data_IF_063133901029
#
_entry.id   IF_063133901029
#
_cell.length_a   1.000
_cell.length_b   1.000
_cell.length_c   1.000
_cell.angle_alpha   90.00
_cell.angle_beta   90.00
_cell.angle_gamma   90.00
#
_symmetry.space_group_name_H-M   'P 1'
#
loop_
_entity.id
_entity.type
_entity.pdbx_description
1 polymer ?
#
# COMPACT_ATOMS: atom_id res chain seq x y z
N UNK A 1 20.67 -7.09 49.43
CA UNK A 1 21.04 -7.99 50.37
C UNK A 1 20.49 -9.16 50.24
N UNK A 2 20.51 -10.34 49.93
CA UNK A 2 20.14 -11.71 50.01
C UNK A 2 20.06 -12.67 48.65
N UNK A 3 21.31 -13.34 48.47
CA UNK A 3 20.94 -14.29 47.46
C UNK A 3 20.58 -15.69 47.20
N UNK A 4 20.21 -16.27 47.23
CA UNK A 4 19.13 -17.30 46.96
C UNK A 4 20.13 -18.21 45.76
N UNK A 5 21.36 -19.24 46.16
CA UNK A 5 21.73 -20.37 45.30
C UNK A 5 20.55 -21.71 45.63
N UNK A 6 20.31 -21.97 44.21
CA UNK A 6 19.35 -23.74 44.34
C UNK A 6 20.22 -24.28 44.06
N UNK A 7 20.81 -25.18 44.60
CA UNK A 7 21.24 -26.85 44.15
C UNK A 7 20.18 -27.69 43.84
N UNK A 8 20.79 -28.01 42.37
CA UNK A 8 20.05 -28.83 41.83
C UNK A 8 21.10 -30.11 41.58
N UNK A 9 21.04 -31.12 42.82
CA UNK A 9 21.55 -31.81 43.01
C UNK A 9 21.46 -33.27 41.41
N UNK A 10 22.27 -33.41 40.45
CA UNK A 10 21.45 -35.08 40.19
C UNK A 10 22.46 -36.17 40.66
N UNK A 11 21.44 -37.05 41.15
CA UNK A 11 21.16 -38.48 41.64
C UNK A 11 21.72 -39.62 40.66
N UNK A 12 22.58 -39.84 39.89
CA UNK A 12 23.05 -41.39 39.29
C UNK A 12 22.84 -42.05 39.83
N UNK A 13 21.40 -43.16 39.45
CA UNK A 13 20.93 -44.09 39.77
C UNK A 13 21.66 -45.30 38.42
N UNK A 14 22.69 -46.16 39.16
CA UNK A 14 23.40 -47.38 38.40
C UNK A 14 22.31 -48.18 38.60
N UNK A 15 21.05 -48.97 37.46
CA UNK A 15 20.79 -49.86 37.79
C UNK A 15 21.39 -51.51 36.83
N UNK A 16 22.26 -52.10 37.27
CA UNK A 16 23.04 -53.24 37.10
C UNK A 16 21.57 -54.25 36.42
N UNK A 17 21.39 -54.56 35.35
CA UNK A 17 20.66 -55.38 34.57
C UNK A 17 21.48 -56.83 33.95
N UNK A 18 21.91 -57.74 34.84
CA UNK A 18 22.56 -59.14 33.83
C UNK A 18 21.37 -59.57 33.17
N UNK A 19 21.05 -59.68 32.10
CA UNK A 19 20.04 -60.11 31.06
C UNK A 19 20.56 -60.89 30.01
N UNK A 20 20.90 -62.29 30.16
CA UNK A 20 21.57 -63.05 29.24
C UNK A 20 20.90 -62.76 27.95
N UNK A 21 21.75 -62.59 26.44
CA UNK A 21 21.54 -63.13 25.67
C UNK A 21 20.20 -62.81 24.44
N UNK A 22 21.06 -62.00 23.31
CA UNK A 22 20.41 -62.18 22.18
C UNK A 22 21.01 -60.94 21.28
N UNK A 23 21.42 -60.75 20.18
CA UNK A 23 22.14 -59.50 19.68
C UNK A 23 21.34 -59.55 18.64
N UNK A 24 20.00 -58.76 18.75
CA UNK A 24 19.59 -58.07 17.81
C UNK A 24 20.58 -56.97 16.84
N UNK A 25 20.89 -57.57 15.85
CA UNK A 25 21.72 -56.72 14.93
C UNK A 25 20.35 -55.89 14.70
N UNK A 26 20.80 -54.02 14.68
CA UNK A 26 20.16 -52.93 14.81
C UNK A 26 20.78 -52.85 13.17
N UNK A 27 19.60 -53.23 12.39
CA UNK A 27 19.43 -52.68 10.75
C UNK A 27 19.72 -51.11 10.98
N UNK A 28 20.79 -51.08 10.95
CA UNK A 28 20.86 -49.04 10.79
C UNK A 28 19.97 -48.87 9.15
N UNK A 29 18.89 -47.70 9.61
CA UNK A 29 18.61 -47.63 8.39
C UNK A 29 19.68 -47.10 6.95
N UNK A 30 20.33 -46.83 7.07
CA UNK A 30 21.81 -46.05 6.58
C UNK A 30 21.98 -47.44 5.44
N UNK A 31 20.85 -47.66 3.96
CA UNK A 31 21.78 -48.16 3.52
C UNK A 31 23.25 -47.60 2.78
N UNK A 32 24.16 -48.05 3.19
CA UNK A 32 25.40 -47.48 2.17
C UNK A 32 25.15 -47.31 1.04
N UNK A 33 25.31 -46.43 0.72
CA UNK A 33 25.28 -46.02 -1.06
C UNK A 33 26.68 -46.98 -1.64
N UNK A 34 26.23 -48.00 -2.79
CA UNK A 34 27.48 -48.68 -2.92
C UNK A 34 28.46 -47.65 -3.27
N UNK A 35 29.65 -48.08 -2.76
CA UNK A 35 31.10 -47.88 -2.98
C UNK A 35 31.26 -47.26 -4.72
N UNK A 36 30.67 -46.47 -5.35
CA UNK A 36 31.22 -46.13 -6.48
C UNK A 36 32.81 -46.17 -6.96
N UNK A 37 33.77 -47.61 -7.48
CA UNK A 37 34.65 -47.58 -7.97
C UNK A 37 34.88 -46.45 -9.00
N UNK A 38 35.36 -45.47 -8.55
CA UNK A 38 35.73 -44.18 -9.95
C UNK A 38 36.76 -44.93 -10.40
N UNK A 39 37.02 -44.81 -12.07
CA UNK A 39 37.98 -44.80 -12.75
C UNK A 39 39.39 -43.64 -12.59
N UNK A 40 40.66 -44.57 -12.86
CA UNK A 40 41.48 -43.66 -13.38
C UNK A 40 40.89 -42.57 -14.27
N UNK A 41 40.31 -43.00 -15.47
CA UNK A 41 39.56 -42.12 -16.37
C UNK A 41 38.95 -41.04 -16.04
N UNK A 42 38.09 -41.38 -15.16
CA UNK A 42 37.34 -40.52 -14.71
C UNK A 42 37.56 -39.41 -13.68
N UNK A 43 38.50 -39.84 -12.54
CA UNK A 43 39.43 -38.90 -12.01
C UNK A 43 40.29 -37.91 -12.98
N UNK A 44 40.75 -37.87 -13.91
CA UNK A 44 41.55 -37.71 -14.82
C UNK A 44 40.45 -36.30 -15.72
N UNK A 45 39.07 -37.27 -15.84
CA UNK A 45 38.53 -36.23 -16.06
C UNK A 45 37.66 -34.93 -15.65
N UNK A 46 37.45 -35.23 -14.41
CA UNK A 46 37.31 -34.52 -12.91
C UNK A 46 38.39 -33.34 -12.92
N UNK A 47 39.34 -33.86 -12.74
CA UNK A 47 40.68 -32.82 -12.49
C UNK A 47 41.02 -31.74 -13.97
N UNK A 48 40.60 -32.28 -15.09
CA UNK A 48 40.98 -31.22 -15.74
C UNK A 48 39.34 -30.49 -15.99
N UNK A 49 38.24 -30.69 -16.04
CA UNK A 49 37.09 -29.68 -15.50
C UNK A 49 37.53 -28.82 -14.34
N UNK A 50 37.80 -29.53 -13.31
CA UNK A 50 38.27 -28.67 -12.21
C UNK A 50 38.97 -27.08 -12.98
N UNK A 51 40.60 -27.54 -13.57
CA UNK A 51 41.21 -26.87 -14.07
C UNK A 51 40.56 -25.81 -15.03
N UNK A 52 39.77 -26.73 -16.29
CA UNK A 52 39.21 -25.69 -16.91
C UNK A 52 37.93 -24.68 -16.46
N UNK A 53 37.30 -25.26 -15.31
CA UNK A 53 36.55 -24.01 -14.34
C UNK A 53 37.11 -22.95 -13.80
N UNK A 54 38.76 -23.51 -13.47
CA UNK A 54 39.22 -22.20 -12.47
C UNK A 54 39.96 -21.50 -13.75
N UNK A 55 40.15 -21.85 -14.65
CA UNK A 55 40.26 -20.71 -16.03
C UNK A 55 39.64 -19.69 -16.29
N UNK A 56 37.89 -20.72 -15.68
CA UNK A 56 37.15 -19.30 -16.38
C UNK A 56 36.82 -18.65 -15.23
N UNK A 57 37.01 -18.76 -14.06
CA UNK A 57 36.80 -18.51 -12.96
C UNK A 57 37.89 -17.36 -12.62
N UNK A 58 38.89 -17.30 -12.97
CA UNK A 58 40.66 -16.44 -13.43
C UNK A 58 39.81 -14.88 -14.66
N UNK A 59 38.82 -15.45 -15.25
CA UNK A 59 38.32 -14.74 -16.36
C UNK A 59 39.41 -15.00 -17.95
N UNK A 60 39.77 -16.33 -17.98
CA UNK A 60 40.64 -16.97 -18.73
C UNK A 60 39.74 -17.42 -19.98
N UNK A 61 38.88 -17.19 -20.76
CA UNK A 61 37.86 -17.74 -21.22
C UNK A 61 38.38 -18.79 -22.46
N UNK A 62 39.18 -18.08 -23.21
CA UNK A 62 39.49 -18.91 -24.01
C UNK A 62 40.50 -20.19 -23.93
N UNK A 63 41.85 -20.01 -23.07
CA UNK A 63 42.31 -21.02 -22.10
C UNK A 63 40.89 -22.37 -21.57
N UNK A 64 39.93 -21.61 -20.75
CA UNK A 64 38.67 -22.37 -20.22
C UNK A 64 38.18 -23.24 -21.72
N UNK A 65 37.64 -22.50 -22.92
CA UNK A 65 37.28 -23.29 -24.10
C UNK A 65 38.17 -24.33 -24.38
N UNK A 66 39.21 -23.75 -24.72
CA UNK A 66 39.99 -25.07 -25.59
C UNK A 66 40.61 -26.02 -24.53
N UNK A 67 40.38 -26.26 -22.67
CA UNK A 67 40.78 -27.22 -22.08
C UNK A 67 39.03 -27.86 -22.20
N UNK A 68 37.83 -27.18 -21.73
CA UNK A 68 36.64 -28.31 -22.01
C UNK A 68 36.79 -28.87 -23.78
N UNK A 69 36.75 -27.97 -24.64
CA UNK A 69 37.03 -29.05 -26.26
C UNK A 69 38.01 -29.90 -26.19
N UNK A 70 39.73 -29.77 -25.68
CA UNK A 70 40.02 -31.18 -25.51
C UNK A 70 39.67 -31.95 -25.02
N UNK A 71 39.06 -31.95 -23.67
CA UNK A 71 38.35 -33.11 -22.87
C UNK A 71 37.30 -33.86 -23.52
N UNK A 72 36.20 -32.94 -24.40
CA UNK A 72 35.01 -33.31 -25.41
C UNK A 72 36.13 -34.53 -26.32
N UNK A 73 36.85 -34.01 -26.41
CA UNK A 73 37.81 -34.98 -27.93
C UNK A 73 38.06 -36.35 -27.67
N UNK A 74 38.45 -36.02 -25.92
CA UNK A 74 38.85 -37.54 -25.32
C UNK A 74 37.50 -38.40 -25.23
N UNK A 75 36.52 -37.72 -24.16
CA UNK A 75 35.34 -37.86 -23.71
C UNK A 75 33.94 -37.14 -24.57
N UNK A 76 33.66 -37.44 -25.46
CA UNK A 76 32.46 -36.50 -26.33
C UNK A 76 31.29 -36.67 -25.84
N UNK A 77 30.95 -37.51 -24.58
CA UNK A 77 29.60 -37.88 -23.38
C UNK A 77 29.91 -37.13 -22.08
N UNK A 78 31.00 -36.18 -22.30
CA UNK A 78 31.00 -35.32 -20.68
C UNK A 78 30.16 -34.60 -20.74
N UNK A 79 29.64 -34.73 -19.99
CA UNK A 79 28.15 -33.41 -20.01
C UNK A 79 28.47 -32.14 -19.22
N UNK A 80 29.24 -32.45 -17.94
CA UNK A 80 29.95 -31.50 -17.33
C UNK A 80 30.80 -30.29 -18.11
N UNK A 81 31.42 -30.90 -19.17
CA UNK A 81 32.42 -30.42 -20.06
C UNK A 81 31.67 -29.47 -21.35
N UNK A 82 30.15 -29.87 -21.53
CA UNK A 82 29.47 -29.22 -22.29
C UNK A 82 28.39 -28.03 -21.34
N UNK A 83 28.50 -28.69 -20.47
CA UNK A 83 27.32 -27.40 -19.92
C UNK A 83 28.24 -26.13 -19.37
N UNK A 84 30.22 -26.41 -19.09
CA UNK A 84 30.63 -25.55 -18.96
C UNK A 84 31.09 -24.30 -19.97
N UNK A 85 31.13 -25.39 -21.63
CA UNK A 85 31.35 -24.65 -22.50
C UNK A 85 30.10 -24.12 -23.18
N UNK A 86 28.79 -24.59 -22.36
CA UNK A 86 27.57 -23.66 -23.14
C UNK A 86 27.61 -22.74 -21.69
N UNK A 87 27.77 -22.76 -20.79
CA UNK A 87 27.67 -21.71 -19.78
C UNK A 87 28.63 -20.11 -20.26
N UNK A 88 30.56 -20.66 -21.10
CA UNK A 88 31.20 -19.87 -21.88
C UNK A 88 30.67 -18.91 -22.71
N UNK A 89 29.97 -20.11 -23.75
CA UNK A 89 29.28 -19.08 -25.07
C UNK A 89 28.39 -18.57 -24.56
N UNK A 90 27.42 -18.39 -23.90
CA UNK A 90 26.56 -17.96 -23.25
C UNK A 90 26.86 -16.66 -23.02
N UNK A 91 28.22 -16.25 -22.07
CA UNK A 91 28.39 -14.93 -21.50
C UNK A 91 29.58 -14.53 -22.23
N UNK A 92 29.82 -15.07 -23.64
CA UNK A 92 30.22 -14.63 -24.90
C UNK A 92 29.03 -13.86 -25.90
N UNK A 93 27.89 -14.24 -25.65
CA UNK A 93 26.69 -13.69 -26.44
C UNK A 93 26.79 -14.97 -27.62
N UNK A 94 27.35 -15.91 -27.69
CA UNK A 94 27.02 -16.73 -28.72
C UNK A 94 26.52 -17.75 -28.70
N UNK A 95 25.12 -17.17 -28.52
CA UNK A 95 23.78 -18.35 -28.00
C UNK A 95 23.11 -19.66 -29.26
N UNK A 96 23.48 -19.50 -30.07
CA UNK A 96 23.79 -20.64 -30.74
C UNK A 96 24.54 -22.20 -30.27
N UNK A 97 25.62 -21.37 -30.00
CA UNK A 97 26.21 -22.64 -29.48
C UNK A 97 26.20 -23.15 -28.20
N UNK A 98 26.26 -22.02 -26.74
CA UNK A 98 25.52 -22.24 -25.73
C UNK A 98 24.39 -23.21 -25.71
N UNK A 99 22.88 -22.91 -26.48
CA UNK A 99 22.41 -23.79 -26.85
C UNK A 99 22.35 -24.69 -27.11
N UNK A 100 23.43 -25.64 -28.58
CA UNK A 100 23.66 -26.68 -28.58
C UNK A 100 24.77 -27.36 -27.57
N UNK A 101 25.57 -26.53 -26.81
CA UNK A 101 26.39 -27.46 -25.78
C UNK A 101 25.37 -28.10 -24.88
N UNK A 102 24.63 -26.58 -24.08
CA UNK A 102 24.12 -27.23 -23.10
C UNK A 102 22.53 -28.05 -23.44
N UNK A 103 22.21 -28.10 -24.01
CA UNK A 103 21.27 -29.05 -24.69
C UNK A 103 21.77 -30.42 -24.75
N UNK A 104 23.02 -30.43 -25.11
CA UNK A 104 23.66 -31.93 -25.20
C UNK A 104 24.02 -32.05 -23.48
N UNK A 105 24.54 -31.34 -22.58
CA UNK A 105 24.53 -31.77 -21.24
C UNK A 105 23.24 -32.16 -20.78
N UNK A 106 22.03 -30.94 -20.87
CA UNK A 106 20.80 -31.89 -20.85
C UNK A 106 20.25 -33.10 -20.70
N UNK A 107 20.98 -33.76 -22.24
CA UNK A 107 20.21 -35.08 -22.95
C UNK A 107 21.39 -36.43 -22.04
N UNK A 108 22.67 -35.83 -22.14
CA UNK A 108 23.68 -36.77 -21.33
C UNK A 108 23.16 -37.09 -19.99
N UNK A 109 22.44 -35.83 -18.84
CA UNK A 109 22.86 -36.06 -17.41
C UNK A 109 20.68 -35.30 -17.38
N UNK A 110 19.66 -36.08 -17.70
CA UNK A 110 18.72 -35.30 -17.55
C UNK A 110 18.11 -34.99 -16.13
N UNK A 111 18.82 -35.59 -14.92
CA UNK A 111 18.82 -35.38 -13.66
C UNK A 111 19.28 -34.60 -13.06
N UNK A 112 20.12 -34.03 -13.73
CA UNK A 112 20.97 -32.49 -13.36
C UNK A 112 20.13 -31.22 -13.74
N UNK A 113 19.20 -30.21 -12.45
CA UNK A 113 18.63 -29.16 -12.65
C UNK A 113 19.54 -28.26 -13.09
N UNK A 114 20.89 -28.05 -12.72
CA UNK A 114 21.67 -27.11 -13.60
C UNK A 114 21.69 -26.74 -14.56
N UNK A 115 21.59 -27.65 -15.08
CA UNK A 115 21.77 -27.39 -16.94
C UNK A 115 20.56 -27.38 -17.22
N UNK A 116 19.41 -27.38 -17.07
CA UNK A 116 18.07 -27.37 -17.43
C UNK A 116 17.83 -25.99 -17.06
N UNK A 117 18.23 -24.96 -15.70
CA UNK A 117 18.73 -23.99 -15.77
C UNK A 117 18.84 -23.11 -16.55
N UNK A 118 20.24 -23.45 -16.93
CA UNK A 118 21.09 -22.80 -17.80
C UNK A 118 20.00 -22.62 -19.23
N UNK A 119 19.81 -23.83 -19.56
CA UNK A 119 19.03 -24.11 -20.66
C UNK A 119 17.54 -22.87 -20.50
N UNK A 120 17.10 -23.21 -19.82
CA UNK A 120 16.20 -22.03 -19.33
C UNK A 120 16.52 -20.01 -19.58
N UNK A 121 17.92 -19.65 -19.27
CA UNK A 121 17.95 -18.90 -19.47
C UNK A 121 18.51 -18.42 -20.97
N UNK A 122 19.42 -19.31 -21.61
CA UNK A 122 19.22 -19.26 -22.99
C UNK A 122 18.01 -19.02 -23.50
N UNK A 123 16.83 -19.84 -23.57
CA UNK A 123 15.27 -19.72 -23.93
C UNK A 123 15.39 -18.34 -23.64
N UNK A 124 15.20 -17.69 -22.55
CA UNK A 124 14.77 -16.27 -22.32
C UNK A 124 15.78 -15.58 -22.85
N UNK A 125 16.96 -15.63 -23.36
CA UNK A 125 17.89 -14.63 -24.22
C UNK A 125 17.29 -15.01 -25.73
N UNK A 126 17.26 -15.95 -26.38
CA UNK A 126 16.96 -16.34 -27.51
C UNK A 126 15.13 -15.52 -28.15
N UNK A 127 14.62 -15.17 -26.81
CA UNK A 127 12.87 -15.28 -26.72
C UNK A 127 12.10 -16.31 -27.35
N UNK A 128 12.81 -17.43 -26.95
CA UNK A 128 11.74 -18.98 -26.67
C UNK A 128 11.20 -19.05 -25.98
N UNK A 129 9.98 -18.14 -25.98
CA UNK A 129 9.28 -18.37 -24.83
C UNK A 129 8.53 -19.88 -24.53
N UNK A 130 8.19 -20.70 -25.67
CA UNK A 130 7.54 -21.81 -25.78
C UNK A 130 8.68 -22.94 -24.93
N UNK A 131 10.03 -22.94 -24.97
CA UNK A 131 10.51 -23.82 -24.28
C UNK A 131 11.40 -23.24 -23.23
N UNK A 132 10.89 -21.93 -23.03
CA UNK A 132 11.64 -21.21 -21.45
C UNK A 132 10.08 -22.23 -20.71
N UNK A 133 9.04 -21.68 -21.05
CA UNK A 133 7.98 -21.99 -20.06
C UNK A 133 7.83 -24.01 -19.75
N UNK A 134 8.44 -24.37 -20.69
CA UNK A 134 8.72 -26.06 -20.59
C UNK A 134 9.67 -26.36 -20.29
N UNK A 135 10.62 -25.85 -20.09
CA UNK A 135 11.77 -26.20 -18.99
C UNK A 135 12.01 -26.15 -17.95
N UNK A 136 10.86 -24.66 -17.51
CA UNK A 136 11.01 -24.76 -15.97
C UNK A 136 9.58 -25.54 -15.76
N UNK A 137 8.53 -26.03 -16.49
CA UNK A 137 7.98 -26.33 -15.85
C UNK A 137 8.66 -28.41 -15.83
N UNK A 138 9.64 -28.44 -16.43
CA UNK A 138 10.05 -29.66 -16.29
C UNK A 138 10.82 -29.57 -14.85
N UNK A 139 11.45 -28.13 -14.55
CA UNK A 139 12.06 -28.65 -13.15
C UNK A 139 11.33 -28.45 -12.04
N UNK A 140 10.24 -27.76 -12.12
CA UNK A 140 8.98 -27.71 -11.20
C UNK A 140 8.97 -29.61 -11.33
N UNK A 141 8.41 -30.16 -11.98
CA UNK A 141 7.94 -31.82 -12.02
C UNK A 141 8.82 -32.50 -11.24
N UNK A 142 10.23 -32.35 -11.59
CA UNK A 142 11.33 -32.99 -11.14
C UNK A 142 12.01 -32.54 -9.83
N UNK A 143 11.54 -30.69 -9.06
CA UNK A 143 11.63 -30.84 -7.73
C UNK A 143 11.00 -29.73 -7.14
N UNK A 144 9.72 -30.63 -7.08
CA UNK A 144 8.20 -29.89 -6.45
C UNK A 144 8.24 -29.12 -5.47
N UNK A 145 9.66 -29.33 -4.34
CA UNK A 145 9.76 -29.06 -3.03
C UNK A 145 10.51 -27.36 -3.47
N UNK A 146 10.88 -26.85 -4.54
CA UNK A 146 12.04 -25.84 -4.33
C UNK A 146 10.84 -24.46 -5.21
N UNK A 147 10.71 -23.93 -4.14
CA UNK A 147 9.55 -23.02 -4.68
C UNK A 147 10.29 -21.63 -5.63
N UNK A 148 11.24 -21.37 -5.63
CA UNK A 148 12.24 -20.29 -6.62
C UNK A 148 11.54 -20.75 -8.45
N UNK A 149 11.63 -22.13 -8.51
CA UNK A 149 11.56 -23.11 -9.85
C UNK A 149 9.83 -22.23 -10.23
N UNK A 150 8.64 -22.38 -9.22
CA UNK A 150 7.64 -22.08 -9.67
C UNK A 150 7.14 -20.12 -10.03
N UNK A 151 8.12 -19.84 -9.15
CA UNK A 151 8.52 -18.09 -9.41
C UNK A 151 8.81 -17.60 -10.83
N UNK A 152 9.98 -18.46 -11.20
CA UNK A 152 10.60 -18.49 -12.24
C UNK A 152 9.45 -19.13 -13.63
N UNK A 153 8.99 -19.80 -13.38
CA UNK A 153 7.79 -20.70 -14.32
C UNK A 153 6.61 -19.53 -14.02
N UNK A 154 6.29 -18.77 -13.50
CA UNK A 154 5.38 -17.76 -13.28
C UNK A 154 5.73 -16.81 -13.91
N UNK A 155 6.99 -16.58 -13.93
CA UNK A 155 7.46 -15.11 -14.47
C UNK A 155 7.69 -15.96 -16.41
N UNK A 156 8.09 -16.97 -16.43
CA UNK A 156 7.97 -17.60 -17.75
C UNK A 156 6.44 -17.75 -19.02
N UNK A 157 5.81 -17.78 -18.19
CA UNK A 157 4.66 -18.00 -18.37
C UNK A 157 3.92 -16.30 -18.70
N UNK A 158 4.67 -15.49 -17.87
CA UNK A 158 4.61 -13.51 -18.35
C UNK A 158 5.23 -13.52 -19.41
N UNK A 159 6.18 -13.79 -19.25
CA UNK A 159 7.19 -13.81 -20.69
C UNK A 159 6.12 -14.28 -21.55
N UNK A 160 5.15 -15.23 -21.80
CA UNK A 160 4.88 -15.56 -23.24
C UNK A 160 3.64 -14.95 -23.05
N UNK A 161 3.40 -13.93 -22.45
CA UNK A 161 1.83 -13.53 -22.31
C UNK A 161 0.57 -14.11 -22.12
N UNK A 162 1.23 -15.02 -21.07
CA UNK A 162 0.01 -16.13 -20.76
C UNK A 162 -0.25 -15.53 -19.02
N UNK A 163 -0.89 -14.94 -19.14
CA UNK A 163 -1.15 -14.25 -17.45
C UNK A 163 -1.91 -15.41 -16.68
N UNK A 164 -2.67 -16.05 -17.25
CA UNK A 164 -3.81 -16.61 -16.43
C UNK A 164 -2.98 -17.91 -16.24
N UNK A 165 -1.64 -18.47 -16.88
CA UNK A 165 -0.62 -19.54 -16.88
C UNK A 165 0.04 -19.44 -15.85
N UNK A 166 0.26 -18.16 -15.37
CA UNK A 166 1.21 -17.66 -14.42
C UNK A 166 0.60 -17.51 -12.54
N UNK A 167 -1.19 -17.11 -12.92
CA UNK A 167 -1.98 -17.56 -11.70
C UNK A 167 -2.16 -19.00 -11.88
N UNK A 168 -2.49 -19.63 -12.48
CA UNK A 168 -1.88 -21.24 -12.53
C UNK A 168 -1.01 -21.54 -11.90
N UNK A 169 0.32 -21.42 -12.06
CA UNK A 169 1.51 -21.56 -10.67
C UNK A 169 1.28 -20.89 -9.55
N UNK A 170 1.29 -19.88 -9.51
CA UNK A 170 0.60 -19.44 -8.09
C UNK A 170 -0.08 -20.35 -7.04
N UNK A 171 -1.30 -20.07 -7.95
CA UNK A 171 -2.28 -21.59 -7.39
C UNK A 171 -1.80 -22.77 -7.03
N UNK A 172 -0.33 -23.17 -7.67
CA UNK A 172 0.24 -24.70 -6.96
C UNK A 172 1.26 -24.05 -6.06
N UNK A 173 1.34 -23.12 -5.52
CA UNK A 173 2.48 -22.18 -4.73
C UNK A 173 1.88 -22.45 -3.77
N UNK A 174 0.40 -21.80 -3.67
CA UNK A 174 -0.47 -21.67 -2.32
C UNK A 174 -0.89 -23.11 -1.98
N UNK A 175 -0.89 -23.95 -3.03
CA UNK A 175 -1.21 -25.44 -2.38
C UNK A 175 -0.27 -26.01 -2.08
N UNK A 176 0.22 -25.72 -2.36
CA UNK A 176 1.88 -26.72 -1.48
C UNK A 176 2.96 -26.03 -0.32
N UNK A 177 2.68 -25.03 -0.32
CA UNK A 177 3.51 -24.11 0.15
C UNK A 177 2.75 -23.16 1.26
N UNK A 178 1.28 -22.96 1.22
CA UNK A 178 0.31 -22.16 1.99
C UNK A 178 0.32 -20.53 1.35
N UNK A 179 -0.69 -20.34 2.10
CA UNK A 179 -0.90 -18.62 1.38
C UNK A 179 0.15 -18.05 2.28
N UNK A 180 0.84 -16.85 1.30
CA UNK A 180 1.39 -15.96 1.50
C UNK A 180 1.54 -14.52 0.93
N UNK A 181 2.09 -13.54 1.22
CA UNK A 181 1.46 -12.25 0.74
C UNK A 181 1.96 -11.63 -0.23
N UNK A 182 3.49 -12.60 -0.65
CA UNK A 182 3.68 -11.90 -1.65
C UNK A 182 3.55 -13.10 -2.88
N UNK A 183 3.03 -13.82 -3.04
CA UNK A 183 2.46 -14.71 -4.24
C UNK A 183 0.64 -13.75 -3.96
N UNK A 184 0.06 -13.78 -3.01
CA UNK A 184 -1.61 -13.07 -2.85
C UNK A 184 -1.07 -11.78 -3.20
N UNK A 185 -0.57 -10.68 -3.16
CA UNK A 185 -0.53 -9.69 -4.24
C UNK A 185 0.06 -9.97 -5.26
N UNK A 186 0.98 -10.86 -5.56
CA UNK A 186 1.51 -10.88 -6.93
C UNK A 186 0.09 -11.25 -7.74
N UNK A 187 -0.71 -12.30 -7.28
CA UNK A 187 -2.28 -12.88 -7.74
C UNK A 187 -3.12 -11.64 -8.17
N UNK A 188 -3.25 -10.99 -7.00
CA UNK A 188 -4.14 -9.82 -7.08
C UNK A 188 -3.41 -8.79 -8.62
N UNK A 189 -2.41 -8.41 -8.73
CA UNK A 189 -1.74 -7.71 -9.59
C UNK A 189 -2.34 -8.08 -10.95
N UNK A 190 -2.18 -9.40 -10.85
CA UNK A 190 -2.32 -10.47 -12.40
C UNK A 190 -3.70 -10.43 -12.86
N UNK A 191 -4.78 -10.26 -11.53
CA UNK A 191 -5.95 -10.65 -11.56
C UNK A 191 -6.95 -9.30 -12.35
N UNK A 192 -5.94 -8.02 -11.72
CA UNK A 192 -6.43 -6.32 -12.11
C UNK A 192 -5.61 -6.21 -13.69
N UNK A 193 -4.54 -6.74 -13.96
CA UNK A 193 -3.84 -6.88 -15.40
C UNK A 193 -5.04 -7.35 -16.45
N UNK A 194 -5.79 -8.42 -16.40
CA UNK A 194 -7.10 -8.71 -17.02
C UNK A 194 -8.55 -8.55 -16.49
N UNK A 195 -8.01 -7.60 -16.43
CA UNK A 195 -9.78 -6.60 -15.53
C UNK A 195 -10.65 -7.67 -14.65
N UNK A 196 -10.15 -8.44 -13.62
CA UNK A 196 -10.69 -9.36 -12.60
C UNK A 196 -10.66 -8.97 -11.69
N UNK A 197 -11.37 -7.52 -11.24
CA UNK A 197 -11.28 -6.81 -10.05
C UNK A 197 -11.74 -7.78 -9.01
N UNK A 198 -12.78 -8.44 -8.90
CA UNK A 198 -13.62 -9.36 -8.54
C UNK A 198 -12.82 -10.80 -7.59
N UNK A 199 -11.88 -11.38 -8.70
CA UNK A 199 -10.91 -12.44 -8.68
C UNK A 199 -9.54 -11.98 -7.77
N UNK A 200 -9.31 -10.45 -7.63
CA UNK A 200 -8.36 -9.62 -7.23
C UNK A 200 -8.49 -9.61 -5.53
N UNK A 201 -9.51 -9.24 -5.79
CA UNK A 201 -10.54 -9.18 -4.01
C UNK A 201 -10.19 -10.60 -3.28
N UNK A 202 -10.86 -11.40 -3.94
CA UNK A 202 -10.70 -12.87 -2.86
C UNK A 202 -9.33 -12.92 -3.14
N UNK A 203 -8.68 -12.85 -3.43
CA UNK A 203 -6.88 -12.81 -3.26
C UNK A 203 -6.41 -12.18 -1.73
N UNK A 204 -6.81 -11.12 -2.06
CA UNK A 204 -6.95 -10.45 -0.27
C UNK A 204 -7.90 -10.91 0.59
N UNK A 205 -8.88 -11.26 0.14
CA UNK A 205 -9.82 -12.06 1.27
C UNK A 205 -9.08 -13.00 1.77
N UNK A 206 -8.58 -14.08 1.09
CA UNK A 206 -7.57 -14.95 1.52
C UNK A 206 -6.94 -14.93 2.46
N UNK A 207 -5.84 -14.12 1.92
CA UNK A 207 -4.90 -13.06 2.80
C UNK A 207 -5.37 -13.36 3.75
N UNK A 208 -6.31 -12.30 4.18
CA UNK A 208 -7.35 -11.33 5.25
C UNK A 208 -7.32 -12.79 6.53
N UNK A 209 -8.22 -14.06 5.71
CA UNK A 209 -7.92 -15.14 6.47
C UNK A 209 -7.19 -16.05 6.68
N UNK A 210 -6.04 -15.87 6.04
CA UNK A 210 -4.60 -16.45 6.48
C UNK A 210 -3.72 -15.85 7.25
N UNK A 211 -4.29 -14.21 7.31
CA UNK A 211 -3.25 -13.65 8.58
C UNK A 211 -4.11 -12.84 9.23
N UNK A 212 -4.72 -13.20 10.26
CA UNK A 212 -5.90 -12.50 11.03
C UNK A 212 -5.14 -11.12 11.77
N UNK A 213 -4.48 -11.92 12.29
CA UNK A 213 -3.65 -9.95 13.28
C UNK A 213 -3.10 -9.03 12.49
N UNK A 214 -3.02 -9.53 11.30
CA UNK A 214 -2.63 -8.11 10.23
C UNK A 214 -3.90 -7.46 10.15
N UNK A 215 -3.62 -6.43 10.07
CA UNK A 215 -5.34 -5.30 10.51
C UNK A 215 -5.33 -4.92 8.85
N UNK A 216 -4.47 -4.77 8.21
CA UNK A 216 -3.79 -3.62 6.97
C UNK A 216 -4.85 -4.75 5.63
N UNK A 217 -5.32 -6.03 5.94
CA UNK A 217 -5.97 -6.42 5.05
C UNK A 217 -7.03 -6.32 5.21
N UNK A 218 -7.89 -6.08 6.54
CA UNK A 218 -8.90 -6.47 6.78
C UNK A 218 -9.44 -4.83 6.23
N UNK A 219 -8.50 -3.89 6.71
CA UNK A 219 -8.85 -2.54 6.27
C UNK A 219 -8.99 -2.45 4.77
N UNK A 220 -8.05 -2.24 4.18
CA UNK A 220 -8.02 -2.49 2.35
C UNK A 220 -9.66 -2.91 2.21
N UNK A 221 -10.00 -4.20 2.69
CA UNK A 221 -11.07 -5.07 2.19
C UNK A 221 -12.42 -4.06 2.33
N UNK A 222 -12.40 -3.40 4.09
CA UNK A 222 -13.63 -2.84 4.54
C UNK A 222 -13.33 -1.50 3.15
N UNK A 223 -12.53 -0.92 3.25
CA UNK A 223 -12.55 0.44 2.34
C UNK A 223 -13.08 0.16 1.15
N UNK A 224 -12.32 -1.05 0.39
CA UNK A 224 -13.14 -1.54 -0.99
C UNK A 224 -13.92 -1.66 -0.45
N UNK A 225 -14.95 -2.14 0.18
CA UNK A 225 -16.59 -2.20 0.27
C UNK A 225 -17.27 -1.19 0.83
N UNK A 226 -16.69 -0.01 1.31
CA UNK A 226 -16.98 1.05 1.43
C UNK A 226 -16.92 1.99 0.31
N UNK A 227 -16.06 2.22 -0.97
CA UNK A 227 -16.25 2.80 -2.00
C UNK A 227 -17.44 1.71 -2.76
N UNK A 228 -17.57 0.81 -2.63
CA UNK A 228 -18.68 -0.40 -3.36
C UNK A 228 -19.85 0.47 -2.35
N UNK A 229 -20.32 1.00 -1.65
CA UNK A 229 -21.27 0.75 -0.78
C UNK A 229 -21.66 0.14 0.57
N UNK A 230 -21.10 -1.22 -0.67
CA UNK A 230 -21.12 -2.32 0.86
C UNK A 230 -21.24 -2.68 2.00
N UNK A 231 -21.61 -1.42 2.79
CA UNK A 231 -21.58 -0.93 4.12
C UNK A 231 -21.57 -1.99 5.21
N UNK A 232 -22.10 -2.99 4.97
CA UNK A 232 -22.39 -3.95 5.61
C UNK A 232 -21.01 -4.88 5.90
N UNK A 233 -20.87 -5.37 4.83
CA UNK A 233 -19.52 -6.07 4.46
C UNK A 233 -18.06 -5.09 4.78
N UNK A 234 -18.47 -3.87 4.85
CA UNK A 234 -17.21 -2.88 5.35
C UNK A 234 -17.17 -2.83 6.84
N UNK A 235 -18.64 -3.20 7.52
CA UNK A 235 -18.40 -3.02 9.03
C UNK A 235 -17.96 -4.53 9.43
N UNK A 236 -18.31 -5.57 8.52
CA UNK A 236 -17.67 -7.25 8.94
C UNK A 236 -16.30 -6.53 9.03
N UNK A 237 -15.31 -6.58 7.95
CA UNK A 237 -13.96 -6.38 7.97
C UNK A 237 -13.55 -5.42 9.14
N UNK A 238 -13.59 -4.04 9.72
CA UNK A 238 -13.40 -3.11 10.44
C UNK A 238 -14.20 -3.96 11.92
N UNK A 239 -14.86 -4.68 12.07
CA UNK A 239 -15.41 -5.41 13.36
C UNK A 239 -14.42 -6.11 13.44
N UNK A 240 -13.95 -6.82 12.75
CA UNK A 240 -12.64 -8.26 12.39
C UNK A 240 -11.65 -7.85 13.29
N UNK A 241 -10.91 -6.30 12.86
CA UNK A 241 -9.72 -5.34 13.15
C UNK A 241 -10.16 -5.21 14.54
N UNK A 242 -10.85 -4.78 15.09
CA UNK A 242 -11.58 -4.61 16.51
C UNK A 242 -11.33 -6.13 17.47
N UNK A 243 -11.81 -6.74 16.90
CA UNK A 243 -11.97 -8.22 17.26
C UNK A 243 -10.62 -9.19 17.64
N UNK A 244 -9.27 -8.87 16.57
CA UNK A 244 -8.05 -8.91 16.86
C UNK A 244 -7.44 -8.21 17.64
N UNK A 245 -7.46 -6.48 17.47
CA UNK A 245 -6.68 -5.90 18.12
C UNK A 245 -7.59 -4.91 18.72
N UNK A 246 -8.63 -5.07 19.90
CA UNK A 246 -9.27 -4.62 20.55
C UNK A 246 -9.02 -2.68 21.19
N UNK A 247 -7.20 -3.33 20.77
CA UNK A 247 -6.51 -1.58 21.47
C UNK A 247 -6.42 -0.66 20.24
N UNK A 248 -7.16 -1.22 19.70
CA UNK A 248 -6.87 -0.14 18.17
C UNK A 248 -7.91 0.62 17.90
N UNK A 249 -7.40 1.53 18.54
CA UNK A 249 -8.79 2.86 18.76
C UNK A 249 -8.33 3.70 17.33
N UNK A 250 -8.00 3.23 16.22
CA UNK A 250 -7.73 4.27 14.89
C UNK A 250 -8.76 4.13 14.29
N UNK A 251 -9.48 2.59 14.29
CA UNK A 251 -10.51 1.93 13.51
C UNK A 251 -11.98 2.33 13.85
N UNK A 252 -12.08 3.18 14.76
CA UNK A 252 -13.01 3.96 15.17
C UNK A 252 -13.70 5.37 14.43
N UNK A 253 -12.82 6.03 14.08
CA UNK A 253 -12.94 6.95 12.75
C UNK A 253 -13.43 6.52 11.54
N UNK A 254 -12.78 5.43 11.16
CA UNK A 254 -13.58 4.40 9.96
C UNK A 254 -14.52 3.50 10.07
N UNK A 255 -15.20 3.24 11.41
CA UNK A 255 -16.31 2.62 11.38
C UNK A 255 -17.11 3.48 11.68
N UNK A 256 -17.07 4.93 12.28
CA UNK A 256 -17.76 6.16 12.41
C UNK A 256 -18.45 6.26 11.03
N UNK A 257 -17.21 6.54 10.12
CA UNK A 257 -17.63 7.02 8.43
C UNK A 257 -18.79 6.05 8.16
N UNK A 258 -18.41 4.99 8.34
CA UNK A 258 -19.17 3.84 8.09
C UNK A 258 -21.18 4.10 8.30
N UNK A 259 -20.79 3.75 9.85
CA UNK A 259 -22.29 4.27 10.40
C UNK A 259 -22.52 5.50 9.34
N UNK A 260 -21.70 6.56 9.92
CA UNK A 260 -22.60 7.52 8.92
C UNK A 260 -23.07 7.55 7.56
N UNK A 261 -22.31 6.77 6.30
CA UNK A 261 -22.83 6.41 5.57
C UNK A 261 -23.98 5.52 5.39
N UNK A 262 -24.42 4.90 6.73
CA UNK A 262 -25.66 3.95 6.39
C UNK A 262 -26.66 4.96 7.45
N UNK A 263 -26.10 6.20 7.49
CA UNK A 263 -27.35 7.10 8.29
C UNK A 263 -27.34 6.54 9.57
N UNK A 264 -26.73 5.47 9.93
CA UNK A 264 -27.18 4.84 11.59
C UNK A 264 -26.19 6.35 12.94
N UNK A 265 -27.21 7.40 12.98
CA UNK A 265 -25.99 8.43 13.28
C UNK A 265 -25.65 8.43 14.77
N UNK A 266 -26.49 7.29 15.76
CA UNK A 266 -26.32 7.27 17.07
C UNK A 266 -25.13 6.44 17.14
N UNK A 267 -24.58 5.17 16.01
CA UNK A 267 -23.66 4.65 16.26
C UNK A 267 -22.14 5.27 15.82
N UNK A 268 -22.37 6.20 14.64
CA UNK A 268 -22.27 7.11 13.89
C UNK A 268 -21.22 8.11 15.15
N UNK A 269 -21.93 8.70 15.85
CA UNK A 269 -21.48 9.58 17.41
C UNK A 269 -20.73 9.13 18.16
N UNK A 270 -21.14 7.87 18.71
CA UNK A 270 -20.46 6.28 19.57
C UNK A 270 -19.32 6.31 18.90
N UNK A 271 -19.00 5.95 17.65
CA UNK A 271 -17.48 5.55 17.41
C UNK A 271 -16.46 6.60 17.14
N UNK A 272 -17.65 8.12 16.66
CA UNK A 272 -16.64 9.16 16.55
C UNK A 272 -16.11 10.03 18.12
N UNK A 273 -16.91 9.72 18.70
CA UNK A 273 -16.15 10.10 20.33
C UNK A 273 -15.30 8.99 20.80
N UNK A 274 -15.25 7.94 20.44
CA UNK A 274 -14.07 6.82 20.70
C UNK A 274 -12.77 7.56 20.04
N UNK A 275 -12.93 7.45 18.97
CA UNK A 275 -11.91 7.90 17.87
C UNK A 275 -11.07 9.07 18.21
N UNK A 276 -12.02 10.29 18.41
CA UNK A 276 -11.63 11.64 18.98
C UNK A 276 -10.60 11.69 20.22
N UNK A 277 -11.29 10.65 21.26
CA UNK A 277 -10.63 10.24 22.20
C UNK A 277 -8.82 9.88 22.44
N UNK A 278 -8.54 9.18 21.08
CA UNK A 278 -7.46 8.72 20.91
C UNK A 278 -6.24 9.70 20.87
N UNK A 279 -5.13 9.19 21.97
CA UNK A 279 -3.82 10.11 21.78
C UNK A 279 -3.10 9.86 20.23
N UNK A 280 -3.25 8.49 20.02
CA UNK A 280 -2.56 8.40 18.93
C UNK A 280 -3.09 9.31 17.31
N UNK A 281 -4.07 9.53 17.51
CA UNK A 281 -4.22 10.57 16.00
C UNK A 281 -4.45 12.12 16.87
N UNK A 282 -2.88 12.67 15.75
CA UNK A 282 -2.87 14.04 16.06
C UNK A 282 -4.00 14.80 15.94
N UNK A 283 -3.78 16.24 17.06
CA UNK A 283 -4.80 17.01 16.75
C UNK A 283 -5.49 17.22 15.91
N UNK A 284 -4.39 17.78 14.92
CA UNK A 284 -4.97 18.50 13.32
C UNK A 284 -6.06 17.51 12.60
N UNK A 285 -5.36 16.32 12.88
CA UNK A 285 -6.27 15.05 12.24
C UNK A 285 -7.73 15.08 13.15
N UNK A 286 -7.68 15.26 14.59
CA UNK A 286 -8.56 14.32 14.92
C UNK A 286 -9.72 16.26 14.64
N UNK A 287 -9.34 17.15 14.39
CA UNK A 287 -10.19 18.23 14.54
C UNK A 287 -10.69 18.05 12.57
N UNK A 288 -9.77 17.75 11.94
CA UNK A 288 -10.17 17.04 10.48
C UNK A 288 -11.13 16.68 10.37
N UNK A 289 -11.05 15.25 10.89
CA UNK A 289 -12.51 14.22 11.05
C UNK A 289 -13.45 15.00 12.00
N UNK A 290 -13.73 15.44 13.00
CA UNK A 290 -14.91 16.24 13.42
C UNK A 290 -15.61 16.97 12.14
N UNK A 291 -14.51 17.72 11.59
CA UNK A 291 -15.28 18.82 10.87
C UNK A 291 -15.89 18.14 9.69
N UNK A 292 -15.54 17.32 9.44
CA UNK A 292 -15.95 16.39 8.17
C UNK A 292 -17.74 15.92 8.50
N UNK A 293 -17.81 15.37 10.12
CA UNK A 293 -18.44 15.05 10.17
C UNK A 293 -19.55 15.78 10.07
N UNK A 294 -19.29 17.32 10.79
CA UNK A 294 -20.13 18.44 10.58
C UNK A 294 -20.65 18.59 9.52
N UNK A 295 -20.49 18.69 8.32
CA UNK A 295 -20.75 18.41 6.92
C UNK A 295 -22.17 18.53 6.73
N UNK A 296 -22.53 17.09 7.41
CA UNK A 296 -23.72 16.22 7.42
C UNK A 296 -24.68 16.90 8.79
N UNK A 297 -25.48 17.62 7.71
CA UNK A 297 -26.40 18.87 8.65
C UNK A 297 -27.33 18.07 9.57
N UNK A 298 -27.76 16.43 9.29
CA UNK A 298 -28.76 15.72 10.14
C UNK A 298 -27.65 15.51 11.50
N UNK A 299 -26.47 15.15 11.15
CA UNK A 299 -25.43 14.84 12.49
C UNK A 299 -25.27 15.52 12.84
N UNK A 300 -25.37 16.89 12.54
CA UNK A 300 -24.47 18.47 13.50
C UNK A 300 -26.16 18.92 14.20
N UNK A 301 -27.19 18.63 13.78
CA UNK A 301 -28.31 19.07 14.18
C UNK A 301 -28.94 17.88 15.29
N UNK A 302 -28.84 16.73 14.99
CA UNK A 302 -28.79 15.78 16.41
C UNK A 302 -28.03 15.73 17.10
N UNK A 303 -26.54 16.22 17.01
CA UNK A 303 -25.43 16.05 18.18
C UNK A 303 -24.71 17.40 18.39
N UNK A 304 -25.08 18.41 17.95
CA UNK A 304 -24.15 19.67 18.13
C UNK A 304 -23.58 20.09 19.31
N UNK A 305 -24.72 19.62 20.45
CA UNK A 305 -23.75 20.27 21.81
C UNK A 305 -23.08 19.29 22.35
N UNK A 306 -23.06 17.92 21.67
CA UNK A 306 -21.96 16.93 22.07
C UNK A 306 -20.81 17.02 21.29
N UNK A 307 -20.90 17.26 20.08
CA UNK A 307 -19.81 18.00 19.20
C UNK A 307 -19.21 19.28 19.71
N UNK A 308 -19.87 20.34 20.41
CA UNK A 308 -18.85 21.26 20.83
C UNK A 308 -17.82 20.69 21.94
N UNK A 309 -18.51 19.81 22.80
CA UNK A 309 -18.09 19.24 24.05
C UNK A 309 -16.90 18.44 23.47
N UNK A 310 -17.25 17.81 22.65
CA UNK A 310 -15.89 16.83 21.66
C UNK A 310 -14.23 17.76 21.30
N UNK A 311 -15.24 19.03 20.91
CA UNK A 311 -14.22 19.75 19.86
C UNK A 311 -13.47 20.61 21.04
N UNK A 312 -14.27 21.07 22.69
CA UNK A 312 -13.31 21.78 23.61
C UNK A 312 -12.23 20.54 24.54
N UNK A 313 -12.45 19.17 24.24
CA UNK A 313 -12.14 17.99 24.98
C UNK A 313 -10.73 18.13 24.21
N UNK A 314 -11.14 17.86 22.74
CA UNK A 314 -9.98 18.11 21.79
C UNK A 314 -9.12 18.91 22.44
N UNK A 315 -9.50 20.50 22.11
CA UNK A 315 -8.54 21.34 22.60
C UNK A 315 -7.61 21.56 23.75
N UNK A 316 -9.32 20.98 24.94
CA UNK A 316 -8.11 21.44 25.94
C UNK A 316 -6.32 19.63 25.91
N UNK A 317 -6.51 18.69 25.16
CA UNK A 317 -5.72 18.23 24.90
C UNK A 317 -4.57 18.33 24.01
N UNK A 318 -5.08 19.51 23.00
CA UNK A 318 -4.04 20.15 21.92
C UNK A 318 -3.62 21.57 22.37
N UNK A 319 -2.73 22.15 22.90
CA UNK A 319 -2.84 23.53 23.85
C UNK A 319 -2.06 23.87 22.14
N UNK A 320 -2.24 24.59 21.78
CA UNK A 320 -1.51 25.50 20.59
C UNK A 320 -1.79 25.09 19.16
N UNK A 321 -3.30 24.74 18.80
CA UNK A 321 -3.88 24.31 17.37
C UNK A 321 -4.43 24.95 17.68
N UNK A 322 -4.35 26.17 16.60
CA UNK A 322 -5.85 26.74 16.09
C UNK A 322 -6.94 26.31 15.31
N UNK A 323 -6.97 24.88 15.09
CA UNK A 323 -8.25 24.50 14.48
C UNK A 323 -9.17 24.29 15.36
N UNK A 324 -8.91 24.30 16.77
CA UNK A 324 -10.09 24.48 17.54
C UNK A 324 -11.06 25.56 17.15
N UNK A 325 -10.31 26.49 17.12
CA UNK A 325 -10.70 28.50 16.88
C UNK A 325 -11.72 28.03 15.66
N UNK A 326 -11.01 27.76 14.68
CA UNK A 326 -11.88 27.73 13.34
C UNK A 326 -13.43 26.81 13.72
N UNK A 327 -13.19 25.77 13.74
CA UNK A 327 -14.09 24.50 13.97
C UNK A 327 -15.21 24.69 14.86
N UNK A 328 -14.49 25.66 16.07
CA UNK A 328 -15.47 26.49 16.77
C UNK A 328 -16.38 27.28 16.03
N UNK A 329 -15.83 28.07 15.01
CA UNK A 329 -16.62 29.28 14.27
C UNK A 329 -17.75 28.57 13.71
N UNK A 330 -16.78 27.62 12.81
CA UNK A 330 -18.10 26.80 11.79
C UNK A 330 -19.45 26.09 12.36
N UNK A 331 -18.77 25.52 13.57
CA UNK A 331 -19.97 24.71 14.54
C UNK A 331 -21.30 26.35 14.97
N UNK A 332 -20.66 27.32 15.25
CA UNK A 332 -21.39 29.05 15.18
C UNK A 332 -22.45 29.11 14.32
N UNK A 333 -21.43 29.06 12.93
CA UNK A 333 -22.03 29.86 11.89
C UNK A 333 -23.54 28.28 11.69
N UNK A 334 -23.00 27.72 11.95
CA UNK A 334 -24.25 26.64 11.33
C UNK A 334 -25.57 26.20 12.20
N UNK A 335 -25.44 27.39 13.59
CA UNK A 335 -26.51 27.04 14.71
C UNK A 335 -26.57 28.67 14.33
N UNK A 336 -26.80 29.21 13.41
CA UNK A 336 -26.51 31.03 13.34
C UNK A 336 -26.47 31.55 14.26
N UNK A 337 -25.38 31.37 14.81
CA UNK A 337 -25.00 31.88 16.16
C UNK A 337 -23.98 33.23 15.80
N UNK A 338 -24.23 33.90 14.83
CA UNK A 338 -23.23 34.59 13.61
C UNK A 338 -22.80 35.60 14.43
N UNK A 339 -22.83 36.50 15.44
CA UNK A 339 -21.54 36.85 16.64
C UNK A 339 -20.77 36.09 17.01
N UNK A 340 -20.75 35.14 17.40
CA UNK A 340 -20.04 34.27 18.49
C UNK A 340 -19.21 33.77 16.87
N UNK A 341 -19.61 33.09 15.94
CA UNK A 341 -18.36 32.83 15.06
C UNK A 341 -18.04 33.94 14.36
N UNK A 342 -18.33 35.14 14.47
CA UNK A 342 -16.76 36.44 13.83
C UNK A 342 -16.37 36.12 14.60
N UNK A 343 -16.59 36.33 16.43
CA UNK A 343 -15.66 36.49 17.31
C UNK A 343 -14.35 35.30 16.98
N UNK A 344 -14.40 34.19 16.83
CA UNK A 344 -14.04 32.92 16.36
C UNK A 344 -13.02 33.23 14.97
N UNK A 345 -13.65 33.20 14.40
CA UNK A 345 -12.90 33.44 13.11
C UNK A 345 -11.69 34.57 13.22
N UNK A 346 -12.44 36.25 13.45
CA UNK A 346 -11.37 36.81 13.52
C UNK A 346 -10.00 36.30 14.96
N UNK A 347 -10.48 35.57 15.72
CA UNK A 347 -8.85 34.82 16.89
C UNK A 347 -8.44 34.18 16.00
N UNK A 348 -9.11 33.27 14.54
CA UNK A 348 -8.11 32.35 13.99
C UNK A 348 -7.43 33.32 12.75
N UNK A 349 -7.95 34.39 11.93
CA UNK A 349 -7.33 35.18 11.14
C UNK A 349 -6.47 36.24 12.12
N UNK A 350 -5.99 36.56 13.53
CA UNK A 350 -5.16 36.88 14.10
C UNK A 350 -3.71 36.02 14.26
N UNK A 351 -3.69 34.69 13.31
CA UNK A 351 -2.66 34.07 13.91
C UNK A 351 -2.46 33.42 12.25
N UNK A 352 -3.70 32.76 11.55
CA UNK A 352 -3.19 32.68 10.10
C UNK A 352 -4.48 33.22 9.34
N UNK A 353 -3.59 34.59 8.73
CA UNK A 353 -4.49 35.50 7.20
C UNK A 353 -4.43 34.81 5.84
N UNK A 354 -3.81 33.55 6.00
CA UNK A 354 -3.45 32.84 4.61
C UNK A 354 -5.16 32.20 3.55
N UNK A 355 -5.88 32.01 4.58
CA UNK A 355 -7.13 31.19 4.29
C UNK A 355 -8.04 31.65 3.69
N UNK A 356 -7.84 32.06 2.53
CA UNK A 356 -9.61 32.73 1.57
C UNK A 356 -10.61 32.12 2.40
N UNK A 357 -11.21 30.58 2.54
CA UNK A 357 -11.83 30.16 3.17
C UNK A 357 -12.62 30.58 4.19
N UNK A 358 -11.65 31.37 5.53
CA UNK A 358 -11.85 31.70 6.59
C UNK A 358 -12.46 33.18 6.34
N UNK A 359 -11.98 33.93 5.93
CA UNK A 359 -12.52 35.50 5.08
C UNK A 359 -13.87 35.40 4.76
N UNK A 360 -14.06 34.15 3.75
CA UNK A 360 -15.42 34.24 2.91
C UNK A 360 -15.82 33.68 4.41
N UNK A 361 -15.81 32.95 5.42
CA UNK A 361 -16.97 32.64 5.95
C UNK A 361 -17.34 33.48 7.41
N UNK A 362 -15.86 34.58 7.75
CA UNK A 362 -16.45 35.35 8.42
C UNK A 362 -17.18 36.21 7.76
N UNK A 363 -16.83 37.00 6.48
CA UNK A 363 -17.89 38.21 5.54
C UNK A 363 -19.01 37.33 5.63
N UNK A 364 -19.53 36.31 5.38
CA UNK A 364 -20.81 35.55 5.24
C UNK A 364 -21.69 35.74 7.00
N UNK A 365 -20.88 35.51 8.02
CA UNK A 365 -20.92 35.99 9.32
C UNK A 365 -21.36 37.05 9.33
N UNK A 366 -20.75 38.27 9.19
CA UNK A 366 -21.02 39.53 9.24
C UNK A 366 -21.88 40.13 8.99
N UNK A 367 -22.38 38.96 7.23
CA UNK A 367 -23.30 40.06 6.59
C UNK A 367 -24.49 39.82 7.11
N UNK A 368 -24.72 39.09 7.72
CA UNK A 368 -26.11 38.33 8.71
C UNK A 368 -26.60 39.35 9.79
N UNK A 369 -25.40 39.98 10.43
CA UNK A 369 -25.30 41.29 12.18
C UNK A 369 -25.64 42.14 11.18
N UNK A 370 -27.05 43.02 11.88
CA UNK A 370 -27.68 44.03 11.30
C UNK A 370 -26.48 45.04 11.75
N UNK A 371 -25.88 45.26 12.80
CA UNK A 371 -24.43 46.34 13.39
C UNK A 371 -23.02 45.59 12.58
N UNK A 372 -23.22 45.56 12.14
CA UNK A 372 -21.53 45.14 11.53
C UNK A 372 -20.93 45.37 10.43
N UNK A 373 -21.81 46.66 9.67
CA UNK A 373 -21.57 47.12 8.52
C UNK A 373 -20.00 48.10 8.65
N UNK A 374 -19.34 48.52 9.11
CA UNK A 374 -18.69 48.99 9.69
C UNK A 374 -17.07 48.29 9.38
N UNK A 375 -17.49 47.38 10.28
CA UNK A 375 -16.42 45.53 10.33
C UNK A 375 -16.19 45.11 9.06
N UNK A 376 -17.56 44.81 8.80
CA UNK A 376 -17.93 44.32 7.49
C UNK A 376 -16.90 44.86 6.25
N UNK A 377 -17.11 46.01 6.17
CA UNK A 377 -16.79 46.73 4.96
C UNK A 377 -14.72 46.50 5.16
N UNK A 378 -14.85 47.00 6.49
CA UNK A 378 -12.98 46.61 6.80
C UNK A 378 -12.41 45.02 6.63
N UNK A 379 -13.47 44.39 6.61
CA UNK A 379 -12.92 43.22 6.91
C UNK A 379 -12.83 42.62 5.41
N UNK A 380 -13.88 43.20 4.35
CA UNK A 380 -13.76 42.69 3.18
C UNK A 380 -12.85 43.35 1.93
N UNK A 381 -12.55 44.87 2.77
CA UNK A 381 -11.51 45.67 1.77
C UNK A 381 -10.41 44.73 2.04
N UNK A 382 -9.58 44.42 3.15
CA UNK A 382 -8.86 43.69 3.89
C UNK A 382 -8.80 42.07 3.51
N UNK A 383 -9.92 41.38 2.98
CA UNK A 383 -9.81 40.11 2.01
C UNK A 383 -9.40 40.31 0.32
N UNK A 384 -10.19 41.59 -0.19
CA UNK A 384 -9.91 41.94 -1.44
C UNK A 384 -8.53 42.21 -1.75
N UNK A 385 -7.94 42.63 -0.79
CA UNK A 385 -6.72 42.85 -0.56
C UNK A 385 -5.48 41.97 -0.79
N UNK A 386 -5.86 40.85 0.41
CA UNK A 386 -4.87 39.89 0.45
C UNK A 386 -5.44 38.84 -0.83
N UNK A 387 -6.49 38.50 -0.79
CA UNK A 387 -7.09 37.61 -2.02
C UNK A 387 -7.29 38.20 -3.27
N UNK A 388 -7.00 38.68 -4.08
CA UNK A 388 -7.47 39.84 -5.56
C UNK A 388 -8.43 38.86 -6.33
N UNK A 389 -8.18 37.54 -6.78
CA UNK A 389 -9.08 37.16 -7.78
C UNK A 389 -9.98 36.68 -6.72
N UNK A 390 -10.43 36.80 -5.67
CA UNK A 390 -12.00 36.12 -4.80
C UNK A 390 -13.05 36.95 -5.20
N UNK A 391 -13.90 36.78 -5.82
CA UNK A 391 -15.43 37.80 -6.25
C UNK A 391 -15.84 38.04 -5.00
N UNK A 392 -15.88 37.34 -3.86
CA UNK A 392 -17.15 37.21 -2.79
C UNK A 392 -16.54 38.88 -1.87
N UNK A 393 -15.55 39.07 -1.80
CA UNK A 393 -14.89 40.37 -1.11
C UNK A 393 -15.58 41.66 -1.92
N UNK A 394 -15.36 41.29 -3.11
CA UNK A 394 -15.75 42.69 -3.92
C UNK A 394 -17.08 42.86 -4.48
N UNK A 395 -18.19 42.22 -4.09
CA UNK A 395 -19.39 41.81 -4.42
C UNK A 395 -19.76 42.68 -3.16
N UNK A 396 -19.60 41.96 -2.33
CA UNK A 396 -19.89 42.51 -0.56
C UNK A 396 -19.53 44.13 -0.91
N UNK A 397 -18.35 44.54 -0.99
CA UNK A 397 -18.14 45.88 -1.13
C UNK A 397 -18.88 46.84 -2.38
N UNK A 398 -19.30 46.42 -3.34
CA UNK A 398 -20.40 46.97 -3.88
C UNK A 398 -21.33 46.99 -3.52
N UNK A 399 -22.47 46.12 -2.61
CA UNK A 399 -23.78 46.53 -2.18
C UNK A 399 -23.43 47.22 -0.83
N UNK A 400 -22.57 46.89 -0.14
CA UNK A 400 -22.29 47.92 0.79
C UNK A 400 -21.82 49.71 0.52
N UNK A 401 -21.33 49.78 -0.81
CA UNK A 401 -21.17 51.29 -0.76
C UNK A 401 -22.73 51.69 -1.78
N UNK A 402 -23.20 50.70 -2.29
CA UNK A 402 -24.65 50.73 -2.52
C UNK A 402 -25.33 51.53 -1.71
N UNK A 403 -25.23 50.26 -0.59
CA UNK A 403 -26.40 50.87 0.76
C UNK A 403 -26.36 52.39 0.76
N UNK A 404 -24.95 52.83 0.91
CA UNK A 404 -24.57 54.02 1.90
C UNK A 404 -24.30 55.17 0.68
N UNK A 405 -24.97 55.02 -0.51
CA UNK A 405 -24.95 55.65 -1.72
C UNK A 405 -23.64 56.53 -2.30
N UNK A 406 -22.59 55.58 -1.77
CA UNK A 406 -21.40 55.85 -2.14
C UNK A 406 -21.16 54.94 -3.82
N UNK A 407 -21.83 56.16 -4.58
CA UNK A 407 -21.78 55.44 -6.23
C UNK A 407 -20.06 55.21 -6.63
N UNK A 408 -19.19 56.44 -6.59
CA UNK A 408 -18.27 56.13 -6.93
C UNK A 408 -17.62 54.90 -6.36
N UNK A 409 -17.40 54.58 -5.00
CA UNK A 409 -16.67 53.15 -4.78
C UNK A 409 -17.51 52.02 -5.08
N UNK A 410 -18.69 52.32 -5.28
CA UNK A 410 -19.21 50.94 -5.78
C UNK A 410 -19.17 51.09 -7.44
N UNK A 411 -18.74 52.03 -8.18
CA UNK A 411 -18.43 51.40 -9.00
C UNK A 411 -16.95 51.39 -9.13
N UNK A 412 -16.09 51.19 -8.87
CA UNK A 412 -14.83 51.41 -8.60
C UNK A 412 -14.79 49.33 -7.97
N UNK A 413 -15.52 48.73 -7.50
CA UNK A 413 -15.35 47.74 -6.79
C UNK A 413 -16.10 47.20 -8.14
N UNK A 414 -16.76 47.31 -8.54
CA UNK A 414 -18.12 46.41 -9.63
C UNK A 414 -17.07 46.19 -11.08
N UNK A 415 -16.37 47.28 -11.10
CA UNK A 415 -15.02 47.02 -12.18
C UNK A 415 -14.41 46.06 -11.98
N UNK A 416 -14.07 45.82 -10.38
CA UNK A 416 -13.32 44.55 -10.52
C UNK A 416 -14.50 43.05 -10.62
N UNK A 417 -15.47 43.63 -9.89
CA UNK A 417 -16.22 42.11 -10.10
C UNK A 417 -16.36 41.84 -11.67
N UNK A 418 -16.32 43.16 -12.68
CA UNK A 418 -16.46 42.46 -14.06
C UNK A 418 -15.48 41.87 -14.61
N UNK A 419 -13.81 41.93 -13.64
CA UNK A 419 -12.99 41.64 -14.78
C UNK A 419 -12.56 40.45 -13.84
N UNK A 420 -13.34 39.88 -12.74
CA UNK A 420 -13.01 38.52 -12.33
C UNK A 420 -13.90 37.38 -12.72
N UNK A 421 -15.47 37.86 -13.01
CA UNK A 421 -16.37 37.54 -13.47
C UNK A 421 -17.51 37.73 -14.32
N UNK A 422 -17.04 37.91 -15.32
CA UNK A 422 -18.23 39.21 -16.04
C UNK A 422 -19.32 38.61 -16.13
N UNK A 423 -19.65 37.11 -16.70
CA UNK A 423 -20.81 36.23 -16.60
C UNK A 423 -21.59 36.05 -15.86
N UNK A 424 -21.40 36.30 -14.79
CA UNK A 424 -22.15 35.69 -13.42
C UNK A 424 -23.49 36.97 -13.28
N UNK A 425 -24.56 35.73 -13.01
CA UNK A 425 -25.51 36.45 -12.59
C UNK A 425 -26.21 37.78 -11.92
N UNK A 426 -25.05 37.60 -10.49
CA UNK A 426 -25.22 38.14 -9.69
C UNK A 426 -24.25 39.30 -10.03
N UNK A 427 -23.33 39.38 -10.55
CA UNK A 427 -22.80 41.10 -11.01
C UNK A 427 -23.64 41.63 -12.36
N UNK A 428 -24.42 40.74 -12.55
CA UNK A 428 -25.45 41.80 -13.88
C UNK A 428 -26.30 42.16 -13.13
N UNK A 429 -26.65 41.62 -11.91
CA UNK A 429 -27.91 42.16 -11.09
C UNK A 429 -27.12 43.85 -10.10
N UNK A 430 -26.09 43.57 -9.69
CA UNK A 430 -25.57 44.49 -9.36
C UNK A 430 -25.16 45.78 -10.56
N UNK A 431 -24.70 45.69 -11.08
CA UNK A 431 -24.69 46.29 -12.53
C UNK A 431 -26.37 47.73 -12.89
N UNK A 432 -26.96 46.87 -12.87
CA UNK A 432 -28.58 47.64 -12.94
C UNK A 432 -29.23 47.76 -11.64
N UNK A 433 -28.34 47.50 -10.57
CA UNK A 433 -29.08 48.52 -9.29
C UNK A 433 -28.03 49.66 -9.26
N UNK A 434 -26.80 49.16 -9.27
CA UNK A 434 -26.03 50.30 -9.45
C UNK A 434 -26.21 51.87 -10.77
N UNK A 435 -26.34 50.80 -11.54
CA UNK A 435 -27.12 51.99 -12.82
C UNK A 435 -28.24 52.62 -11.80
N UNK A 436 -29.34 52.42 -11.71
CA UNK A 436 -30.80 52.99 -11.07
C UNK A 436 -30.16 53.64 -9.86
N UNK A 437 -29.64 53.43 -8.93
CA UNK A 437 -29.28 54.63 -7.52
C UNK A 437 -28.27 55.29 -8.19
N UNK A 438 -27.44 55.44 -8.91
CA UNK A 438 -26.43 56.12 -9.05
C UNK A 438 -26.29 56.83 -10.22
N UNK A 439 -27.12 57.00 -11.00
CA UNK A 439 -27.57 58.21 -12.05
C UNK A 439 -27.27 59.45 -11.75
#
# INVERSE_FOLDING_TARGET
>A
MKRVYVYITFLMMLAACTGTGKTARSDSPYKRKPIVEVTESELKNDAEQIDATMQQLLGNQEEAIAKYQSLLGRNPDYSPAHYGLGKLYFNSGWLDSALYHTQLACRLDSGNPWYKIQLAHIYEHLRDAKNLTATWEELVRGNPDVVDYYYNLSNAYLFAGNVQGSIEVLDRVEKRFGVTEAVSLQKQKLWYAIEKPDKARKELEKLAAAMPTEPRYNAILAESYMNEKNYAKALQYYNTILENNPTDENIHVSLASCYMAMDNLPQAYRHLRLGMANPVINCKDRMVYLSEFLRNERFFKAYSKQCFRLADTIAAQCPGDDGHTLLYGQMLAAQERFAEAVTQFKAFLNTDRSQYSVWEALLICESQLPDSTEALLEDAQQAAELFPLHLRPYVILVQEYLRRNNCEKARYYLERCHMIAPNETTIKQLTQQCEQQCQ
#
